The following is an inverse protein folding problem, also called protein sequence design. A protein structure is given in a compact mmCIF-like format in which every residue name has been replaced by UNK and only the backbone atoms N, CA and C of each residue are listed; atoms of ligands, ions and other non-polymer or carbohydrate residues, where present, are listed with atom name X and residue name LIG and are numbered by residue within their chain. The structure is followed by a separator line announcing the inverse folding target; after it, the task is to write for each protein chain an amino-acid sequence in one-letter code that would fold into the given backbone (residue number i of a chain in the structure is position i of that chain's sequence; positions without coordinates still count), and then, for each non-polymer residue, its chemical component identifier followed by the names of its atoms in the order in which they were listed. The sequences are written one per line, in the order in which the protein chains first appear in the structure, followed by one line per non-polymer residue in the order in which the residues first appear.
data_IF_442916200451
#
_entry.id   IF_442916200451
#
_cell.length_a   1.000
_cell.length_b   1.000
_cell.length_c   1.000
_cell.angle_alpha   90.00
_cell.angle_beta   90.00
_cell.angle_gamma   90.00
#
_symmetry.space_group_name_H-M   'P 1'
#
loop_
_entity.id
_entity.type
_entity.pdbx_description
1 polymer ?
#
# COMPACT_ATOMS: atom_id res chain seq x y z
N UNK A 1 -4.23 -19.08 24.36
CA UNK A 1 -4.13 -19.32 22.94
C UNK A 1 -5.59 -18.01 22.30
N UNK A 2 -4.68 -17.10 21.19
CA UNK A 2 -5.55 -16.54 21.05
C UNK A 2 -5.85 -17.36 19.42
N UNK A 3 -4.96 -17.98 18.76
CA UNK A 3 -5.53 -19.22 17.80
C UNK A 3 -6.47 -20.40 17.92
N UNK A 4 -7.21 -20.63 17.22
CA UNK A 4 -8.01 -22.14 17.13
C UNK A 4 -6.78 -22.90 16.67
N UNK A 5 -6.71 -24.07 17.20
CA UNK A 5 -6.26 -25.14 16.43
C UNK A 5 -6.36 -25.55 14.95
N UNK A 6 -5.09 -25.59 14.34
CA UNK A 6 -5.43 -25.60 12.91
C UNK A 6 -5.53 -24.23 12.30
N UNK A 7 -5.39 -23.02 12.55
CA UNK A 7 -4.86 -22.13 12.34
C UNK A 7 -3.85 -21.74 11.72
N UNK A 8 -3.47 -20.82 10.78
CA UNK A 8 -3.06 -20.34 9.79
C UNK A 8 -2.29 -18.51 10.28
N UNK A 9 -1.05 -18.80 10.20
CA UNK A 9 -0.89 -16.96 10.30
C UNK A 9 0.24 -16.68 9.40
N UNK A 10 0.33 -15.98 8.41
CA UNK A 10 0.89 -15.08 7.47
C UNK A 10 1.96 -13.91 7.92
N UNK A 11 2.79 -13.56 7.48
CA UNK A 11 3.45 -12.38 7.98
C UNK A 11 4.11 -11.75 6.85
N UNK A 12 4.41 -10.89 6.43
CA UNK A 12 4.92 -10.28 5.80
C UNK A 12 6.45 -9.47 6.76
N UNK A 13 7.60 -9.60 6.56
CA UNK A 13 8.39 -8.93 7.36
C UNK A 13 9.75 -8.36 6.47
N UNK A 14 10.10 -7.75 6.77
CA UNK A 14 11.42 -6.55 6.74
C UNK A 14 12.75 -7.25 7.58
N UNK A 15 13.43 -8.19 7.55
CA UNK A 15 14.05 -8.18 8.47
C UNK A 15 15.64 -7.39 8.40
N UNK A 16 16.53 -6.85 9.33
CA UNK A 16 17.56 -6.29 8.80
C UNK A 16 18.57 -7.00 8.37
N UNK A 17 18.56 -8.14 8.81
CA UNK A 17 19.87 -9.04 9.14
C UNK A 17 19.04 -10.60 9.34
N UNK A 18 20.23 -11.61 9.13
CA UNK A 18 19.71 -13.17 9.26
C UNK A 18 19.45 -13.77 10.62
N UNK A 19 19.96 -13.15 11.62
CA UNK A 19 19.80 -13.23 13.05
C UNK A 19 18.52 -13.01 13.83
N UNK A 20 17.99 -11.90 12.73
CA UNK A 20 16.43 -11.46 13.07
C UNK A 20 15.77 -12.42 12.73
N UNK A 21 16.00 -13.43 11.61
CA UNK A 21 14.90 -13.86 10.82
C UNK A 21 15.23 -15.43 11.69
N UNK A 22 16.55 -16.00 12.03
CA UNK A 22 16.81 -16.99 13.25
C UNK A 22 15.58 -17.01 14.43
N UNK A 23 16.23 -15.90 14.55
CA UNK A 23 15.30 -15.21 16.42
C UNK A 23 13.58 -15.51 16.22
N UNK A 24 13.00 -14.59 15.09
CA UNK A 24 12.16 -15.11 15.10
C UNK A 24 11.34 -16.22 14.62
N UNK A 25 12.02 -16.73 13.84
CA UNK A 25 11.61 -18.53 13.55
C UNK A 25 11.67 -19.59 14.46
N UNK A 26 12.76 -19.65 15.59
CA UNK A 26 13.27 -20.20 16.71
C UNK A 26 12.14 -19.83 18.03
N UNK A 27 11.66 -18.44 18.09
CA UNK A 27 10.73 -17.77 18.88
C UNK A 27 9.25 -18.87 18.66
N UNK A 28 9.01 -18.53 16.64
CA UNK A 28 7.80 -19.41 16.72
C UNK A 28 7.59 -20.94 16.70
N UNK A 29 8.77 -21.13 16.59
CA UNK A 29 8.87 -22.88 17.20
C UNK A 29 8.74 -23.45 18.22
N UNK A 30 9.42 -22.14 19.58
CA UNK A 30 9.37 -22.40 20.91
C UNK A 30 7.49 -22.59 21.40
N UNK A 31 7.25 -21.41 20.85
CA UNK A 31 5.60 -21.33 20.99
C UNK A 31 5.11 -22.28 20.54
N UNK A 32 5.35 -23.43 19.76
CA UNK A 32 4.30 -24.86 19.03
C UNK A 32 4.31 -24.11 18.19
N UNK A 33 4.08 -22.86 16.91
CA UNK A 33 3.62 -22.98 15.60
C UNK A 33 5.00 -24.13 14.37
N UNK A 34 4.40 -24.51 13.91
CA UNK A 34 5.05 -25.42 12.51
C UNK A 34 5.04 -24.65 11.67
N UNK A 35 5.40 -24.73 10.07
CA UNK A 35 6.26 -24.15 8.76
C UNK A 35 7.26 -23.45 8.85
N UNK A 36 7.37 -22.69 8.38
CA UNK A 36 8.98 -22.39 7.75
C UNK A 36 8.51 -20.53 7.01
N UNK A 37 9.98 -20.27 6.62
CA UNK A 37 10.24 -18.94 5.69
C UNK A 37 9.52 -19.58 4.45
N UNK A 38 8.71 -18.13 3.31
CA UNK A 38 9.05 -18.26 2.29
C UNK A 38 9.26 -17.15 1.45
N UNK A 39 10.45 -16.94 0.61
CA UNK A 39 10.82 -15.91 -0.02
C UNK A 39 10.37 -15.40 -1.26
N UNK A 40 10.38 -14.73 -1.66
CA UNK A 40 9.70 -14.50 -2.97
C UNK A 40 10.66 -13.80 -3.74
N UNK A 41 10.97 -13.89 -5.22
CA UNK A 41 12.21 -13.43 -6.06
C UNK A 41 13.38 -13.05 -5.26
N UNK A 42 14.06 -14.24 -4.66
CA UNK A 42 14.75 -14.69 -3.90
C UNK A 42 16.57 -13.44 -4.87
N UNK A 43 16.38 -13.51 -6.09
CA UNK A 43 17.23 -13.09 -6.94
C UNK A 43 17.27 -11.54 -7.02
N UNK A 44 16.41 -10.79 -6.66
CA UNK A 44 15.91 -9.43 -6.92
C UNK A 44 15.47 -8.37 -5.68
N UNK A 45 16.87 -7.80 -4.92
CA UNK A 45 17.18 -7.15 -3.86
C UNK A 45 16.29 -6.30 -3.72
N UNK A 46 15.27 -6.01 -4.59
CA UNK A 46 14.25 -4.44 -4.67
C UNK A 46 12.87 -5.24 -4.76
N UNK A 47 12.60 -6.42 -5.00
CA UNK A 47 11.14 -7.25 -5.44
C UNK A 47 11.28 -8.24 -4.09
N UNK A 48 12.32 -8.81 -3.53
CA UNK A 48 12.45 -9.59 -2.47
C UNK A 48 11.24 -9.41 -1.48
N UNK A 49 10.75 -10.20 -0.67
CA UNK A 49 9.47 -10.37 0.40
C UNK A 49 9.95 -11.69 0.74
N UNK A 50 9.71 -11.35 2.55
CA UNK A 50 10.09 -12.46 3.61
C UNK A 50 8.60 -13.09 4.19
N UNK A 51 8.18 -13.84 3.94
CA UNK A 51 6.67 -14.16 4.51
C UNK A 51 6.74 -15.62 5.76
N UNK A 52 6.98 -15.31 6.51
CA UNK A 52 6.72 -15.69 7.71
C UNK A 52 5.32 -16.65 7.83
N UNK A 53 5.37 -17.88 7.48
CA UNK A 53 4.37 -18.73 7.45
C UNK A 53 3.91 -19.88 8.58
N UNK A 54 2.95 -19.83 9.36
CA UNK A 54 3.40 -19.98 10.86
C UNK A 54 1.72 -21.29 10.87
N UNK A 55 1.95 -22.39 11.29
CA UNK A 55 0.33 -23.04 11.05
C UNK A 55 0.23 -23.77 12.96
N UNK A 56 -0.61 -23.37 13.54
CA UNK A 56 -1.17 -23.58 14.77
C UNK A 56 -1.71 -25.03 15.28
N UNK A 57 -0.17 -25.71 15.50
CA UNK A 57 -0.75 -27.45 15.97
C UNK A 57 -0.88 -27.96 15.00
N UNK A 58 -0.98 -27.73 13.76
CA UNK A 58 -1.36 -28.85 12.73
C UNK A 58 -0.41 -28.63 11.64
N UNK A 59 0.32 -29.71 10.88
CA UNK A 59 1.28 -29.11 10.30
C UNK A 59 0.76 -29.16 8.52
N UNK A 60 1.01 -28.20 7.81
CA UNK A 60 0.69 -28.00 6.59
C UNK A 60 1.78 -27.87 5.72
N UNK A 61 1.79 -28.18 4.33
CA UNK A 61 2.37 -27.46 3.02
C UNK A 61 2.40 -26.51 3.12
N UNK A 62 3.78 -25.70 3.02
CA UNK A 62 4.13 -24.45 2.61
C UNK A 62 3.67 -23.90 1.45
N UNK A 63 3.47 -22.58 1.16
CA UNK A 63 2.96 -22.20 -0.37
C UNK A 63 4.29 -21.73 -1.09
N UNK A 64 4.15 -22.17 -2.44
CA UNK A 64 5.11 -22.20 -2.73
C UNK A 64 5.64 -20.38 -3.42
N UNK A 65 6.97 -20.40 -3.17
CA UNK A 65 8.02 -19.02 -3.64
C UNK A 65 7.26 -18.66 -4.99
N UNK A 66 7.49 -16.91 -4.97
CA UNK A 66 6.89 -16.72 -6.41
C UNK A 66 8.65 -16.50 -7.09
N UNK A 67 8.81 -16.40 -8.30
CA UNK A 67 10.17 -16.14 -8.65
C UNK A 67 11.23 -17.01 -9.19
N UNK A 68 10.10 -18.60 -9.02
CA UNK A 68 11.78 -19.15 -8.60
C UNK A 68 11.46 -20.29 -10.61
N UNK A 69 10.43 -19.69 -10.83
CA UNK A 69 9.95 -20.42 -12.57
C UNK A 69 10.39 -19.20 -13.39
N UNK A 70 11.16 -19.66 -14.52
CA UNK A 70 10.56 -18.62 -16.08
C UNK A 70 9.19 -18.38 -16.35
N UNK A 71 9.92 -16.89 -16.54
CA UNK A 71 9.23 -15.87 -16.95
C UNK A 71 7.68 -15.83 -17.91
N UNK A 72 6.74 -17.28 -17.81
CA UNK A 72 5.45 -17.31 -18.42
C UNK A 72 4.09 -17.68 -17.96
N UNK A 73 4.25 -17.56 -16.42
CA UNK A 73 2.29 -17.81 -16.20
C UNK A 73 3.18 -16.68 -14.90
N UNK A 74 1.35 -16.34 -14.71
CA UNK A 74 0.97 -15.79 -13.18
C UNK A 74 0.99 -14.34 -12.90
N UNK A 75 0.69 -13.52 -13.90
CA UNK A 75 0.08 -11.85 -13.77
C UNK A 75 -0.89 -12.19 -13.19
N UNK A 76 -1.23 -13.25 -12.39
CA UNK A 76 -2.93 -13.28 -11.97
C UNK A 76 -3.57 -13.29 -10.39
N UNK A 77 -2.13 -13.56 -10.07
CA UNK A 77 -2.04 -13.51 -8.17
C UNK A 77 -1.71 -12.29 -7.27
N UNK A 78 -1.60 -11.17 -8.20
CA UNK A 78 -1.42 -9.91 -7.35
C UNK A 78 -2.25 -9.25 -7.11
N UNK A 79 -2.48 -9.00 -5.58
CA UNK A 79 -3.54 -8.50 -4.73
C UNK A 79 -3.22 -7.52 -4.28
N UNK A 80 -4.15 -6.67 -5.86
CA UNK A 80 -3.87 -5.07 -5.77
C UNK A 80 -4.17 -4.17 -4.86
N UNK A 81 -3.77 -3.75 -3.87
CA UNK A 81 -3.81 -2.96 -2.66
C UNK A 81 -3.77 -1.51 -3.25
N UNK A 82 -2.53 -1.45 -4.35
CA UNK A 82 -2.02 -0.45 -5.02
C UNK A 82 -3.61 0.37 -5.96
N UNK A 83 -3.83 -0.01 -6.92
CA UNK A 83 -5.13 -0.24 -7.58
C UNK A 83 -6.37 0.82 -7.14
N UNK A 84 -6.40 0.07 -5.90
CA UNK A 84 -7.55 0.48 -5.29
C UNK A 84 -7.54 2.28 -4.70
N UNK A 85 -5.93 2.38 -4.29
CA UNK A 85 -5.66 4.26 -3.90
C UNK A 85 -5.55 4.91 -5.12
N UNK A 86 -5.29 4.46 -6.47
CA UNK A 86 -4.62 4.98 -7.59
C UNK A 86 -5.92 4.87 -7.92
N UNK A 87 -6.98 4.27 -8.44
CA UNK A 87 -8.25 4.79 -8.79
C UNK A 87 -9.12 5.69 -7.86
N UNK A 88 -9.11 5.86 -6.64
CA UNK A 88 -9.75 6.57 -5.82
C UNK A 88 -8.85 7.87 -5.95
N UNK A 89 -7.36 8.10 -6.41
CA UNK A 89 -6.79 9.51 -6.99
C UNK A 89 -7.27 9.82 -8.14
N UNK A 90 -7.64 8.81 -8.91
CA UNK A 90 -8.40 9.42 -10.54
C UNK A 90 -9.50 9.38 -10.47
N UNK A 91 -10.66 8.52 -9.11
CA UNK A 91 -12.64 9.39 -9.07
C UNK A 91 -12.30 10.97 -8.12
N UNK A 92 -11.32 11.06 -7.51
CA UNK A 92 -11.54 12.29 -7.23
C UNK A 92 -11.15 13.74 -7.85
N UNK A 93 -11.24 13.56 -9.22
CA UNK A 93 -10.45 14.57 -10.08
C UNK A 93 -9.67 15.85 -9.22
N UNK A 94 -9.48 16.50 -10.29
CA UNK A 94 -8.56 17.57 -10.08
C UNK A 94 -8.41 17.89 -8.96
N UNK A 95 -7.42 18.47 -7.77
CA UNK A 95 -7.42 19.02 -6.63
C UNK A 95 -8.64 20.18 -6.26
N UNK A 96 -9.50 19.73 -5.46
CA UNK A 96 -10.76 21.13 -5.22
C UNK A 96 -10.00 22.06 -4.77
N UNK A 97 -9.05 22.20 -4.30
CA UNK A 97 -7.96 23.70 -3.96
C UNK A 97 -7.70 24.18 -5.04
N UNK A 98 -7.49 25.50 -5.06
CA UNK A 98 -7.07 26.48 -6.53
C UNK A 98 -7.86 25.94 -7.79
N UNK A 99 -9.59 25.19 -7.98
CA UNK A 99 -10.50 25.36 -8.61
C UNK A 99 -10.87 26.30 -8.75
N UNK A 100 -11.67 26.79 -9.43
CA UNK A 100 -12.24 28.24 -10.05
C UNK A 100 -13.97 28.25 -9.45
N UNK A 101 -14.13 26.49 -8.57
CA UNK A 101 -15.50 26.79 -7.87
C UNK A 101 -14.83 27.00 -6.40
N UNK A 102 -13.32 26.51 -5.90
CA UNK A 102 -12.83 26.83 -5.01
C UNK A 102 -12.39 28.76 -4.59
N UNK A 103 -12.19 29.09 -5.73
CA UNK A 103 -12.04 30.37 -5.65
C UNK A 103 -13.24 31.44 -5.47
N UNK A 104 -14.10 31.13 -6.32
CA UNK A 104 -15.72 31.44 -5.91
C UNK A 104 -16.04 31.29 -4.62
N UNK A 105 -16.06 30.29 -4.20
CA UNK A 105 -16.42 30.36 -2.54
C UNK A 105 -15.64 30.67 -1.71
N UNK A 106 -14.30 30.97 -1.77
CA UNK A 106 -13.86 31.45 -1.08
C UNK A 106 -14.17 33.42 -1.31
N UNK A 107 -14.27 33.78 -2.38
CA UNK A 107 -14.80 35.10 -2.91
C UNK A 107 -16.11 35.48 -1.71
N UNK A 108 -16.68 34.71 -1.97
CA UNK A 108 -18.76 34.35 -1.62
C UNK A 108 -18.23 34.66 0.22
N UNK A 109 -17.70 33.73 0.67
CA UNK A 109 -17.10 33.81 2.16
C UNK A 109 -16.34 35.55 2.00
N UNK A 110 -15.95 35.64 1.50
CA UNK A 110 -15.33 37.13 2.01
C UNK A 110 -16.31 38.59 1.82
N UNK A 111 -17.15 37.93 0.74
CA UNK A 111 -17.86 38.72 0.86
C UNK A 111 -19.09 39.07 1.71
N UNK A 112 -19.77 37.57 2.25
CA UNK A 112 -20.28 37.73 3.45
C UNK A 112 -19.48 38.05 5.07
N UNK A 113 -18.20 38.51 4.88
CA UNK A 113 -17.75 38.96 5.66
C UNK A 113 -17.57 40.51 5.41
N UNK A 114 -18.30 40.66 4.80
CA UNK A 114 -17.59 42.68 4.77
C UNK A 114 -16.64 42.95 3.67
N UNK A 115 -16.00 42.19 3.79
CA UNK A 115 -14.60 42.37 3.11
C UNK A 115 -14.36 42.86 1.50
N UNK A 116 -13.65 43.55 1.00
CA UNK A 116 -13.81 44.02 -0.05
C UNK A 116 -13.19 43.01 -1.15
N UNK A 117 -13.71 42.27 -1.76
CA UNK A 117 -13.26 40.99 -2.88
C UNK A 117 -13.56 41.73 -4.17
N UNK A 118 -12.65 41.42 -5.39
CA UNK A 118 -12.68 41.97 -6.78
C UNK A 118 -13.92 41.11 -7.39
N UNK A 119 -14.46 41.58 -8.59
CA UNK A 119 -15.47 40.98 -9.17
C UNK A 119 -15.23 39.41 -9.81
N UNK A 120 -15.93 39.14 -10.05
CA UNK A 120 -15.57 37.90 -10.85
C UNK A 120 -15.70 37.88 -12.09
N UNK A 121 -14.39 37.23 -12.63
CA UNK A 121 -14.09 37.22 -14.05
C UNK A 121 -14.39 35.85 -14.99
N UNK A 122 -14.58 35.94 -16.19
CA UNK A 122 -14.44 34.79 -17.14
C UNK A 122 -12.70 33.89 -16.95
N UNK A 123 -12.24 34.81 -16.48
CA UNK A 123 -10.60 34.24 -16.76
C UNK A 123 -10.38 34.11 -14.84
N UNK A 124 -11.08 33.33 -13.93
CA UNK A 124 -10.68 33.19 -12.69
C UNK A 124 -10.71 31.77 -12.92
N UNK A 125 -8.97 32.01 -12.24
CA UNK A 125 -8.95 30.20 -12.09
C UNK A 125 -8.23 29.72 -13.08
N UNK A 126 -8.02 30.83 -14.37
CA UNK A 126 -7.45 30.48 -15.43
C UNK A 126 -6.08 30.34 -15.68
N UNK A 127 -5.29 29.23 -15.76
CA UNK A 127 -3.84 29.56 -15.88
C UNK A 127 -3.03 30.15 -16.52
N UNK A 128 -2.33 31.57 -16.43
CA UNK A 128 -1.74 32.23 -17.06
C UNK A 128 -0.66 32.08 -17.52
N UNK A 129 -0.46 32.72 -19.15
CA UNK A 129 0.64 32.10 -19.75
C UNK A 129 1.82 33.12 -19.18
N UNK A 130 3.63 32.09 -19.05
CA UNK A 130 4.53 32.33 -18.39
C UNK A 130 4.89 33.86 -18.72
N UNK A 131 5.41 34.71 -17.93
CA UNK A 131 5.75 35.83 -18.28
C UNK A 131 7.47 35.43 -18.79
N UNK A 132 7.81 36.36 -19.82
CA UNK A 132 9.26 36.06 -19.95
C UNK A 132 9.82 37.40 -19.71
#
# INVERSE_FOLDING_TARGET
SALARGARAVLQIYPENAQQLELITAQAMRAGFTGGMVVDYPNSSKAKKFFLCLFAGVSGLLPKALGEETAEEEASHHVSFTNQRARLKQARGKSVKKSRDWILEKKERRRRQGKEVRPDTKFSGRKRRPHF
#
